data_IF_565077875067
#
_entry.id   IF_565077875067
#
_cell.length_a   1.000
_cell.length_b   1.000
_cell.length_c   1.000
_cell.angle_alpha   90.00
_cell.angle_beta   90.00
_cell.angle_gamma   90.00
#
_symmetry.space_group_name_H-M   'P 1'
#
loop_
_entity.id
_entity.type
_entity.pdbx_description
1 polymer ?
#
# COMPACT_ATOMS: atom_id res chain seq x y z
N UNK A 1 -32.32 -27.31 20.14
CA UNK A 1 -31.65 -27.35 18.97
C UNK A 1 -30.99 -26.15 18.86
N UNK A 2 -31.78 -24.33 18.52
CA UNK A 2 -31.14 -23.26 18.84
C UNK A 2 -29.59 -23.22 19.11
N UNK A 3 -30.28 -23.26 20.86
CA UNK A 3 -28.56 -23.48 21.82
C UNK A 3 -27.66 -24.25 20.81
N UNK A 4 -27.72 -24.96 20.80
CA UNK A 4 -26.48 -25.88 20.68
C UNK A 4 -25.98 -25.68 18.92
N UNK A 5 -26.58 -25.10 17.88
CA UNK A 5 -26.51 -24.59 17.03
C UNK A 5 -25.46 -23.23 17.30
N UNK A 6 -25.56 -22.40 17.94
CA UNK A 6 -25.24 -21.61 18.26
C UNK A 6 -23.77 -21.71 19.25
N UNK A 7 -23.56 -23.05 20.12
CA UNK A 7 -22.55 -23.18 21.06
C UNK A 7 -21.52 -23.89 19.71
N UNK A 8 -22.02 -25.01 19.00
CA UNK A 8 -21.11 -25.42 17.94
C UNK A 8 -20.44 -24.47 17.19
N UNK A 9 -21.34 -23.60 16.65
CA UNK A 9 -20.86 -22.52 15.55
C UNK A 9 -19.88 -21.77 16.58
N UNK A 10 -19.76 -21.37 17.58
CA UNK A 10 -18.78 -20.29 18.67
C UNK A 10 -17.24 -21.48 18.33
N UNK A 11 -17.47 -22.83 18.99
CA UNK A 11 -16.42 -23.45 18.89
C UNK A 11 -15.84 -23.56 17.66
N UNK A 12 -16.35 -23.90 16.50
CA UNK A 12 -15.76 -23.95 15.11
C UNK A 12 -15.63 -22.39 14.66
N UNK A 13 -15.96 -21.35 15.60
CA UNK A 13 -15.61 -19.83 15.14
C UNK A 13 -16.07 -19.37 14.05
N UNK A 14 -17.54 -20.18 13.65
CA UNK A 14 -18.33 -19.26 12.94
C UNK A 14 -19.04 -18.24 13.14
N UNK A 15 -18.64 -17.09 13.20
CA UNK A 15 -19.33 -16.08 13.72
C UNK A 15 -20.94 -15.62 13.21
N UNK A 16 -20.78 -15.40 11.72
CA UNK A 16 -21.76 -15.29 11.19
C UNK A 16 -22.99 -16.14 10.91
N UNK A 17 -22.28 -17.60 10.95
CA UNK A 17 -23.70 -18.68 11.37
C UNK A 17 -23.84 -18.73 12.61
N UNK A 18 -23.26 -18.46 13.58
CA UNK A 18 -23.86 -18.42 15.21
C UNK A 18 -25.06 -17.49 15.12
N UNK A 19 -25.00 -16.14 14.59
CA UNK A 19 -26.03 -14.93 14.64
C UNK A 19 -27.23 -15.12 13.89
N UNK A 20 -26.76 -15.58 12.70
CA UNK A 20 -27.73 -15.28 11.69
C UNK A 20 -28.28 -16.96 10.93
N UNK A 21 -28.26 -17.58 11.22
CA UNK A 21 -28.40 -19.64 10.77
C UNK A 21 -29.87 -19.33 10.16
N UNK A 22 -30.84 -18.74 11.56
CA UNK A 22 -32.17 -19.09 11.88
C UNK A 22 -32.54 -17.78 10.51
N UNK A 23 -31.93 -16.68 9.58
CA UNK A 23 -32.60 -16.06 9.04
C UNK A 23 -32.26 -16.25 7.25
N UNK A 24 -31.64 -17.67 7.40
CA UNK A 24 -31.90 -17.88 5.84
C UNK A 24 -33.22 -19.18 5.85
N UNK A 25 -33.89 -18.58 5.29
CA UNK A 25 -35.33 -19.54 4.75
C UNK A 25 -34.99 -20.34 3.53
N UNK A 26 -34.57 -21.22 3.47
CA UNK A 26 -34.01 -22.19 2.54
C UNK A 26 -34.69 -24.09 2.77
N UNK A 27 -35.90 -24.53 1.85
CA UNK A 27 -36.15 -25.59 2.48
C UNK A 27 -35.15 -26.87 2.04
N UNK A 28 -34.76 -26.28 0.91
CA UNK A 28 -32.98 -28.00 0.49
C UNK A 28 -32.39 -27.65 1.33
N UNK A 29 -31.89 -28.94 2.32
CA UNK A 29 -31.07 -28.61 3.42
C UNK A 29 -29.54 -28.40 3.19
N UNK A 30 -29.21 -29.05 1.18
CA UNK A 30 -28.02 -29.05 0.76
C UNK A 30 -27.75 -27.13 0.41
N UNK A 31 -28.34 -26.76 -0.41
CA UNK A 31 -28.97 -25.21 -0.66
C UNK A 31 -28.42 -24.81 0.63
N UNK A 32 -28.96 -25.03 1.92
CA UNK A 32 -29.41 -24.06 3.19
C UNK A 32 -27.69 -24.13 3.48
N UNK A 33 -27.06 -25.24 3.85
CA UNK A 33 -25.74 -25.44 4.51
C UNK A 33 -24.65 -24.61 3.58
N UNK A 34 -25.17 -24.69 1.89
CA UNK A 34 -24.05 -23.82 0.88
C UNK A 34 -24.26 -22.77 1.43
N UNK A 35 -25.49 -21.91 1.48
CA UNK A 35 -25.77 -20.49 1.67
C UNK A 35 -25.04 -20.16 2.85
N UNK A 36 -25.41 -20.82 4.30
CA UNK A 36 -24.70 -21.01 5.42
C UNK A 36 -22.88 -20.45 5.32
N UNK A 37 -22.82 -21.57 4.64
CA UNK A 37 -21.25 -21.47 4.35
C UNK A 37 -20.53 -20.35 3.41
N UNK A 38 -20.74 -20.16 2.47
CA UNK A 38 -21.00 -19.24 1.86
C UNK A 38 -21.14 -17.43 2.33
N UNK A 39 -22.10 -17.28 3.24
CA UNK A 39 -22.26 -16.21 4.19
C UNK A 39 -21.11 -16.25 4.64
N UNK A 40 -20.82 -17.11 6.04
CA UNK A 40 -19.40 -16.92 6.32
C UNK A 40 -18.07 -16.68 6.13
N UNK A 41 -17.52 -17.59 4.89
CA UNK A 41 -16.90 -17.08 4.48
C UNK A 41 -16.34 -15.56 3.52
N UNK A 42 -17.95 -15.07 2.94
CA UNK A 42 -17.68 -13.86 2.78
C UNK A 42 -17.49 -12.85 3.79
N UNK A 43 -17.96 -13.16 5.21
CA UNK A 43 -17.89 -12.48 6.19
C UNK A 43 -16.68 -12.39 6.37
N UNK A 44 -15.79 -13.07 6.53
CA UNK A 44 -14.65 -13.44 7.17
C UNK A 44 -13.68 -12.46 5.98
N UNK A 45 -13.98 -12.88 4.57
CA UNK A 45 -13.32 -12.11 3.72
C UNK A 45 -13.11 -10.38 3.81
N UNK A 46 -14.68 -9.86 3.63
CA UNK A 46 -14.99 -8.66 4.54
C UNK A 46 -13.77 -7.80 5.33
N UNK A 47 -14.09 -8.73 6.41
CA UNK A 47 -13.11 -8.53 7.80
C UNK A 47 -12.00 -8.25 7.28
N UNK A 48 -11.45 -9.56 6.85
CA UNK A 48 -9.76 -9.69 6.37
C UNK A 48 -9.76 -8.63 5.71
N UNK A 49 -10.36 -8.22 4.77
CA UNK A 49 -10.05 -6.93 3.98
C UNK A 49 -10.37 -5.84 4.69
N UNK A 50 -10.87 -5.41 5.13
CA UNK A 50 -11.53 -4.16 6.00
C UNK A 50 -10.20 -4.19 6.95
N UNK A 51 -9.42 -4.93 7.53
CA UNK A 51 -8.57 -5.22 8.36
C UNK A 51 -6.68 -4.83 7.70
N UNK A 52 -7.02 -5.00 6.68
CA UNK A 52 -5.82 -4.91 5.56
C UNK A 52 -5.56 -3.34 5.48
N UNK A 53 -7.10 -2.92 4.79
CA UNK A 53 -7.34 -1.21 4.64
C UNK A 53 -7.18 -0.23 5.88
N UNK A 54 -7.18 -0.85 6.72
CA UNK A 54 -7.21 -0.13 8.22
C UNK A 54 -5.48 -0.55 8.62
N UNK A 55 -5.00 -1.00 8.46
CA UNK A 55 -3.25 -1.78 9.06
C UNK A 55 -2.86 -0.67 8.06
N UNK A 56 -3.26 -0.44 6.44
CA UNK A 56 -2.29 -0.02 5.07
C UNK A 56 -2.10 1.59 5.94
N UNK A 57 -3.23 2.32 6.60
CA UNK A 57 -2.90 3.66 6.62
C UNK A 57 -2.80 4.71 5.48
N UNK A 58 -3.67 4.16 4.72
CA UNK A 58 -3.44 5.17 3.56
C UNK A 58 -4.56 6.33 3.50
N UNK A 59 -3.74 7.39 2.71
CA UNK A 59 -4.69 8.78 3.45
C UNK A 59 -5.88 8.90 2.71
N UNK A 60 -6.80 9.43 2.84
CA UNK A 60 -7.87 9.70 2.32
C UNK A 60 -7.96 9.38 0.77
N UNK A 61 -8.84 9.20 0.02
CA UNK A 61 -8.96 9.37 -1.41
C UNK A 61 -10.41 9.54 -1.67
N UNK A 62 -10.74 10.32 -2.26
CA UNK A 62 -11.93 11.23 -2.69
C UNK A 62 -12.92 10.56 -3.70
N UNK A 63 -12.58 8.99 -4.20
CA UNK A 63 -13.54 8.14 -4.71
C UNK A 63 -13.36 8.83 -6.32
N UNK A 64 -12.77 9.86 -6.74
CA UNK A 64 -13.04 10.60 -7.89
C UNK A 64 -12.12 9.36 -8.98
N UNK A 65 -12.45 9.09 -10.15
CA UNK A 65 -11.31 8.51 -10.96
C UNK A 65 -10.28 8.91 -11.15
N UNK A 66 -9.19 8.92 -11.52
CA UNK A 66 -7.42 9.21 -11.58
C UNK A 66 -7.30 9.78 -13.04
N UNK A 67 -7.40 11.05 -13.04
CA UNK A 67 -7.01 12.12 -14.40
C UNK A 67 -5.66 11.20 -14.56
N UNK A 68 -5.39 10.72 -16.06
CA UNK A 68 -4.28 10.41 -16.49
C UNK A 68 -3.54 11.60 -17.48
N UNK A 69 -4.27 11.99 -17.92
CA UNK A 69 -4.18 13.07 -19.02
C UNK A 69 -2.47 14.12 -19.18
N UNK A 70 -2.14 14.02 -17.56
CA UNK A 70 -0.80 14.42 -17.26
C UNK A 70 0.03 13.89 -16.74
N UNK A 71 -0.11 12.08 -17.34
CA UNK A 71 0.73 11.10 -17.21
C UNK A 71 1.33 10.43 -17.50
N UNK A 72 2.60 10.53 -18.07
CA UNK A 72 3.67 9.89 -19.01
C UNK A 72 4.14 8.52 -18.53
N UNK A 73 3.61 7.28 -19.27
CA UNK A 73 3.80 6.04 -18.64
C UNK A 73 5.05 5.40 -19.50
N UNK A 74 6.30 4.60 -18.92
CA UNK A 74 6.66 4.20 -19.57
C UNK A 74 6.62 3.24 -20.26
N UNK A 75 7.61 2.34 -21.40
CA UNK A 75 7.14 1.82 -22.23
C UNK A 75 6.35 0.29 -21.69
N UNK A 76 5.24 -0.13 -22.49
CA UNK A 76 4.81 -1.30 -22.12
C UNK A 76 4.07 -1.62 -21.17
N UNK A 77 3.66 -0.45 -20.16
CA UNK A 77 2.61 -0.28 -19.08
C UNK A 77 1.44 0.52 -19.97
N UNK A 78 0.42 -0.36 -19.47
CA UNK A 78 -1.26 0.57 -19.85
C UNK A 78 -1.51 1.04 -18.15
N UNK A 79 -2.66 1.67 -18.40
CA UNK A 79 -3.33 2.40 -16.55
C UNK A 79 -3.74 1.38 -16.28
N UNK A 80 -4.66 0.19 -16.86
CA UNK A 80 -5.24 -0.82 -16.34
C UNK A 80 -4.24 -1.72 -15.70
N UNK A 81 -2.87 -1.93 -15.99
CA UNK A 81 -2.17 -2.87 -15.93
C UNK A 81 -1.36 -1.97 -14.45
N UNK A 82 -1.52 -1.00 -14.42
CA UNK A 82 -0.92 0.03 -13.54
C UNK A 82 -1.53 -0.53 -11.94
N UNK A 83 -3.50 0.26 -12.57
CA UNK A 83 -4.21 0.02 -11.26
C UNK A 83 -4.51 -1.18 -10.87
N UNK A 84 -4.58 -2.71 -11.82
CA UNK A 84 -4.35 -3.90 -11.08
C UNK A 84 -3.21 -4.06 -10.69
N UNK A 85 -1.76 -3.55 -10.49
CA UNK A 85 -0.52 -4.10 -9.51
C UNK A 85 -0.50 -5.03 -10.58
N UNK A 86 0.25 -5.12 -11.64
CA UNK A 86 0.97 -6.41 -12.44
C UNK A 86 2.52 -6.33 -11.99
N UNK A 87 2.85 -5.39 -11.64
CA UNK A 87 4.22 -5.06 -10.98
C UNK A 87 4.51 -5.91 -9.57
N UNK A 88 3.31 -5.85 -9.05
CA UNK A 88 3.60 -6.69 -7.58
C UNK A 88 3.80 -8.06 -7.63
N UNK A 89 3.01 -8.51 -8.83
CA UNK A 89 3.19 -9.90 -9.22
C UNK A 89 4.87 -10.53 -9.28
N UNK A 90 5.12 -9.03 -10.56
CA UNK A 90 6.32 -9.27 -11.03
C UNK A 90 7.31 -9.02 -10.08
N UNK A 91 7.10 -8.38 -8.95
CA UNK A 91 8.12 -7.23 -7.76
C UNK A 91 9.13 -6.70 -8.67
N UNK A 92 8.69 -6.06 -9.37
CA UNK A 92 9.00 -5.06 -9.61
C UNK A 92 8.70 -3.53 -9.01
N UNK A 93 9.25 -2.24 -9.03
CA UNK A 93 9.55 -1.12 -8.52
C UNK A 93 8.13 -0.23 -9.13
N UNK A 94 8.03 0.96 -8.43
CA UNK A 94 7.40 2.24 -9.49
C UNK A 94 7.75 3.57 -8.93
N UNK A 95 8.09 3.89 -9.74
CA UNK A 95 8.75 5.17 -9.14
C UNK A 95 7.63 6.68 -9.86
N UNK A 96 7.18 7.34 -8.83
CA UNK A 96 6.40 8.61 -9.67
C UNK A 96 6.79 9.73 -9.24
N UNK A 97 7.74 10.32 -10.39
CA UNK A 97 8.25 11.37 -10.49
C UNK A 97 7.50 12.64 -10.96
N UNK A 98 7.10 13.67 -10.10
CA UNK A 98 6.56 14.69 -10.61
C UNK A 98 6.39 16.32 -9.69
N UNK A 99 5.64 17.41 -10.15
CA UNK A 99 5.51 18.05 -9.11
C UNK A 99 4.64 18.13 -8.02
N UNK A 100 4.54 19.02 -7.21
CA UNK A 100 3.73 18.86 -5.74
C UNK A 100 2.31 19.27 -6.19
N UNK A 101 1.40 18.22 -5.86
CA UNK A 101 -0.03 18.07 -6.11
C UNK A 101 -0.28 17.77 -7.23
N UNK A 102 0.80 17.32 -8.19
CA UNK A 102 0.06 16.33 -9.40
C UNK A 102 -0.51 14.79 -9.49
N UNK A 103 -0.96 14.59 -7.96
CA UNK A 103 -1.50 13.44 -8.10
C UNK A 103 -0.69 12.05 -7.80
N UNK A 104 0.51 12.07 -7.56
CA UNK A 104 1.20 10.98 -7.25
C UNK A 104 0.65 9.79 -6.01
N UNK A 105 0.56 10.88 -4.73
CA UNK A 105 -0.12 10.26 -3.42
C UNK A 105 -1.50 9.63 -3.60
N UNK A 106 -2.44 10.40 -4.63
CA UNK A 106 -3.36 9.63 -5.04
C UNK A 106 -3.78 8.55 -5.75
N UNK A 107 -2.85 8.25 -6.72
CA UNK A 107 -2.50 7.16 -7.65
C UNK A 107 -1.80 6.36 -6.98
N UNK A 108 -1.03 5.92 -5.57
CA UNK A 108 -0.35 5.29 -5.25
C UNK A 108 -1.45 4.63 -4.42
N UNK A 109 -2.67 5.51 -3.52
CA UNK A 109 -3.19 4.82 -2.84
C UNK A 109 -4.29 4.35 -3.05
N UNK A 110 -4.90 4.72 -4.86
CA UNK A 110 -5.59 4.06 -5.89
C UNK A 110 -5.44 2.80 -6.32
N UNK A 111 -3.89 2.48 -6.18
CA UNK A 111 -3.33 0.93 -6.45
C UNK A 111 -3.17 0.21 -5.41
N UNK A 112 -3.07 0.73 -3.86
CA UNK A 112 -2.67 -0.05 -2.68
C UNK A 112 -4.70 -0.60 -2.35
N UNK A 113 -5.60 0.74 -2.61
CA UNK A 113 -6.73 0.05 -2.37
C UNK A 113 -7.15 -1.19 -3.05
N UNK A 114 -6.79 -1.27 -4.51
CA UNK A 114 -7.77 -1.95 -5.72
C UNK A 114 -6.34 -3.43 -5.05
N UNK A 115 -5.46 -3.20 -4.76
CA UNK A 115 -4.33 -4.77 -4.37
C UNK A 115 -4.85 -5.15 -3.47
N UNK A 116 -5.60 -4.31 -1.95
CA UNK A 116 -6.25 -5.21 -0.84
C UNK A 116 -7.03 -5.24 -1.37
N UNK A 117 -8.71 -4.73 -1.82
CA UNK A 117 -9.64 -5.54 -2.37
C UNK A 117 -10.16 -6.69 -3.23
N UNK A 118 -8.51 -6.14 -4.64
CA UNK A 118 -9.03 -7.34 -5.12
C UNK A 118 -8.50 -8.78 -4.82
N UNK A 119 -7.23 -8.29 -4.54
CA UNK A 119 -6.11 -9.30 -4.29
C UNK A 119 -5.54 -9.98 -2.90
N UNK A 120 -6.00 -8.83 -1.65
CA UNK A 120 -6.01 -9.43 -0.14
C UNK A 120 -4.69 -9.51 -0.20
N UNK A 121 -4.08 -8.45 -0.89
CA UNK A 121 -2.50 -7.76 -0.60
C UNK A 121 -2.53 -7.27 0.81
N UNK A 122 -0.99 -7.51 1.16
CA UNK A 122 -0.44 -6.53 2.24
C UNK A 122 0.13 -5.35 2.08
N UNK A 123 -0.30 -4.57 2.14
CA UNK A 123 0.11 -2.61 1.75
C UNK A 123 0.60 -2.38 3.55
N UNK A 124 1.66 -1.18 3.12
CA UNK A 124 1.75 -0.32 4.35
C UNK A 124 2.14 0.90 3.21
N UNK A 125 1.39 1.89 3.72
CA UNK A 125 2.02 3.07 3.55
C UNK A 125 2.76 3.92 4.27
N UNK A 126 3.49 4.54 3.96
CA UNK A 126 4.53 5.32 4.70
C UNK A 126 5.53 6.75 3.95
N UNK A 127 5.50 7.83 4.73
CA UNK A 127 5.73 8.86 4.39
C UNK A 127 7.61 8.22 4.24
N UNK A 128 8.80 8.60 3.62
CA UNK A 128 9.76 8.80 3.74
C UNK A 128 10.16 9.08 5.83
N UNK A 129 9.88 10.40 5.81
CA UNK A 129 10.48 10.97 6.98
C UNK A 129 9.52 10.17 8.38
N UNK A 130 8.40 9.39 8.34
CA UNK A 130 7.42 8.87 9.28
C UNK A 130 8.10 7.26 9.24
N UNK A 131 8.73 6.77 8.35
CA UNK A 131 9.53 5.44 8.41
C UNK A 131 10.89 5.58 9.03
N UNK A 132 11.06 6.68 8.33
CA UNK A 132 13.04 6.99 9.07
C UNK A 132 12.64 7.03 10.59
N UNK A 133 11.87 8.16 10.63
CA UNK A 133 10.98 7.79 12.64
C UNK A 133 10.74 6.95 13.53
N UNK A 134 10.13 5.87 12.75
CA UNK A 134 9.52 4.90 13.57
C UNK A 134 10.97 3.80 13.38
N UNK A 135 11.41 3.84 12.32
CA UNK A 135 13.13 3.27 12.53
C UNK A 135 14.06 3.06 13.62
N UNK A 136 14.23 4.70 13.36
CA UNK A 136 15.39 4.95 14.47
C UNK A 136 14.39 4.79 16.26
N UNK A 137 13.08 4.99 16.53
CA UNK A 137 12.86 4.76 17.62
C UNK A 137 12.60 3.13 17.89
N UNK A 138 12.17 2.37 17.15
CA UNK A 138 12.42 1.17 17.13
C UNK A 138 13.72 0.59 17.32
N UNK A 139 14.79 0.86 16.97
CA UNK A 139 16.28 0.74 17.35
C UNK A 139 16.52 1.22 18.64
N UNK A 140 16.13 2.00 18.91
CA UNK A 140 16.66 3.14 20.39
C UNK A 140 15.96 1.70 21.43
N UNK A 141 14.60 1.51 20.81
CA UNK A 141 13.85 0.60 21.61
C UNK A 141 14.17 -0.96 21.64
N UNK A 142 14.87 -1.34 20.57
CA UNK A 142 15.85 -2.34 20.68
C UNK A 142 14.36 -3.51 19.94
N UNK A 143 13.63 -2.54 19.41
CA UNK A 143 12.49 -3.79 18.74
C UNK A 143 12.75 -3.55 17.26
N UNK A 144 13.46 -3.01 16.50
CA UNK A 144 13.54 -3.14 14.93
C UNK A 144 13.35 -4.31 14.52
N UNK A 145 13.52 -5.54 15.12
CA UNK A 145 13.71 -6.71 14.40
C UNK A 145 12.34 -7.05 14.24
N UNK A 146 11.63 -6.94 14.96
CA UNK A 146 9.83 -6.28 14.92
C UNK A 146 9.52 -5.91 13.94
N UNK A 147 9.96 -4.68 13.57
CA UNK A 147 9.30 -3.39 12.64
C UNK A 147 9.86 -4.55 11.27
N UNK A 148 11.15 -5.25 11.06
CA UNK A 148 11.54 -5.60 10.18
C UNK A 148 11.02 -6.61 9.41
N UNK A 149 10.30 -7.91 10.49
CA UNK A 149 9.64 -8.65 10.10
C UNK A 149 8.24 -8.03 10.03
N UNK A 150 7.44 -7.34 10.19
CA UNK A 150 6.27 -6.69 9.99
C UNK A 150 6.10 -6.36 8.43
N UNK A 151 7.42 -5.29 8.17
CA UNK A 151 7.56 -5.32 6.84
C UNK A 151 8.00 -6.41 5.52
N UNK A 152 8.80 -7.18 6.54
CA UNK A 152 8.87 -8.58 5.21
C UNK A 152 7.68 -9.30 4.84
N UNK A 153 6.39 -9.08 5.16
CA UNK A 153 5.39 -10.00 5.51
C UNK A 153 4.53 -8.81 4.16
N UNK A 154 5.21 -7.84 3.85
CA UNK A 154 4.34 -6.89 3.30
C UNK A 154 4.39 -7.09 1.62
N UNK A 155 3.57 -7.12 0.70
CA UNK A 155 3.52 -7.37 -0.77
C UNK A 155 3.68 -6.28 -1.44
N UNK A 156 3.63 -4.96 -0.82
CA UNK A 156 3.83 -3.41 -0.94
C UNK A 156 4.10 -2.29 -0.47
N UNK A 157 4.87 -2.00 -0.50
CA UNK A 157 5.26 -0.77 0.51
C UNK A 157 5.47 0.52 -0.50
N UNK A 158 4.58 1.81 0.17
CA UNK A 158 4.60 2.92 -0.85
C UNK A 158 5.02 4.38 0.49
N UNK A 159 6.14 4.61 -0.44
CA UNK A 159 7.58 5.34 -0.05
C UNK A 159 7.01 6.71 -0.49
N UNK A 160 5.88 7.73 0.44
CA UNK A 160 5.32 8.47 0.12
C UNK A 160 6.66 10.02 0.09
N UNK A 161 6.94 11.33 -0.85
CA UNK A 161 7.42 12.02 0.06
C UNK A 161 9.00 12.19 0.30
N UNK A 162 9.87 11.34 -0.98
CA UNK A 162 10.78 11.02 -0.83
C UNK A 162 11.36 12.36 -1.34
N UNK A 163 12.48 13.06 -0.64
CA UNK A 163 13.47 14.44 -1.16
C UNK A 163 12.49 15.59 -0.47
N UNK A 164 11.33 15.27 0.65
CA UNK A 164 11.18 16.37 0.76
C UNK A 164 11.76 17.11 1.97
N UNK A 165 12.37 16.58 2.93
CA UNK A 165 13.10 16.49 4.36
C UNK A 165 14.64 15.78 4.31
N UNK A 166 15.75 16.60 4.44
CA UNK A 166 16.99 15.04 4.37
C UNK A 166 16.79 14.17 5.53
N UNK A 167 17.29 13.38 5.87
CA UNK A 167 17.09 12.47 6.65
C UNK A 167 18.38 12.13 7.46
N UNK A 168 18.34 12.03 8.99
CA UNK A 168 19.32 11.99 10.13
C UNK A 168 20.17 10.75 9.10
N UNK A 169 21.16 10.48 9.67
CA UNK A 169 22.12 9.29 8.95
C UNK A 169 22.00 8.35 9.24
N UNK A 170 21.75 7.97 10.62
CA UNK A 170 21.04 6.40 10.61
C UNK A 170 20.10 6.41 10.11
N UNK A 171 18.75 7.09 10.11
CA UNK A 171 17.54 6.62 9.68
C UNK A 171 17.80 6.68 8.16
N UNK A 172 18.47 7.20 7.27
CA UNK A 172 19.15 6.53 6.25
C UNK A 172 19.50 5.56 5.96
N UNK A 173 20.53 5.04 6.76
CA UNK A 173 21.17 3.87 7.45
C UNK A 173 20.22 2.98 7.57
N UNK A 174 18.98 2.82 8.32
CA UNK A 174 18.07 1.70 8.27
C UNK A 174 17.10 2.46 7.18
N UNK A 175 16.63 3.06 6.54
CA UNK A 175 16.18 3.08 5.27
C UNK A 175 16.45 1.62 4.56
N UNK A 176 17.72 2.51 3.84
CA UNK A 176 18.39 1.70 3.27
C UNK A 176 18.38 -0.05 3.27
N UNK A 177 18.73 -0.55 4.64
CA UNK A 177 18.36 -1.84 4.99
C UNK A 177 16.84 -2.06 4.71
N UNK A 178 15.93 -1.55 5.01
CA UNK A 178 14.32 -1.92 4.38
C UNK A 178 14.65 -2.05 3.14
N UNK A 179 14.94 -1.11 2.27
CA UNK A 179 14.75 -1.22 0.78
C UNK A 179 15.16 -2.21 0.34
N UNK A 180 16.52 -2.61 0.98
CA UNK A 180 17.55 -3.85 0.18
C UNK A 180 16.74 -5.12 0.87
N UNK A 181 15.80 -5.13 1.88
CA UNK A 181 15.32 -6.34 2.57
C UNK A 181 14.11 -7.13 1.27
N UNK A 182 13.70 -5.38 0.95
CA UNK A 182 12.56 -5.58 -0.09
C UNK A 182 13.04 -6.09 -1.45
N UNK A 183 14.28 -5.47 -2.16
CA UNK A 183 15.05 -5.89 -3.05
C UNK A 183 14.79 -6.93 -3.56
N UNK A 184 14.45 -7.52 -4.78
CA UNK A 184 13.59 -8.58 -5.82
C UNK A 184 12.63 -9.57 -4.90
N UNK A 185 12.14 -8.84 -3.84
CA UNK A 185 11.71 -9.83 -3.15
C UNK A 185 9.92 -9.25 -2.42
N UNK A 186 10.27 -8.11 -3.13
CA UNK A 186 8.39 -7.11 -2.59
C UNK A 186 8.12 -5.92 -3.78
N UNK A 187 7.46 -5.22 -4.13
CA UNK A 187 7.33 -4.57 -4.83
C UNK A 187 7.57 -2.50 -3.72
N UNK A 188 8.07 -2.01 -4.43
CA UNK A 188 7.76 -0.69 -3.47
C UNK A 188 7.55 0.57 -4.78
N UNK A 189 6.15 1.27 -4.21
CA UNK A 189 6.28 2.26 -4.81
C UNK A 189 7.10 3.57 -4.13
N UNK A 190 7.25 4.49 -4.92
CA UNK A 190 8.35 5.75 -4.48
C UNK A 190 7.69 7.06 -5.29
N UNK A 191 7.26 8.16 -4.36
CA UNK A 191 6.96 9.11 -5.18
C UNK A 191 8.03 9.93 -4.12
N UNK A 192 8.08 10.73 -5.61
CA UNK A 192 9.80 12.06 -5.39
C UNK A 192 9.29 13.13 -6.25
N UNK A 193 9.12 14.47 -5.85
CA UNK A 193 9.49 15.47 -6.74
C UNK A 193 11.17 15.84 -7.25
N UNK A 194 12.44 15.05 -6.36
CA UNK A 194 13.36 15.27 -6.90
C UNK A 194 13.68 14.44 -8.29
N UNK A 195 15.17 14.64 -8.83
CA UNK A 195 15.32 13.77 -9.86
C UNK A 195 16.46 13.58 -9.09
N UNK A 196 16.95 11.74 -9.32
CA UNK A 196 17.96 10.49 -9.35
C UNK A 196 18.86 11.54 -8.11
N UNK A 197 20.01 12.51 -9.35
CA UNK A 197 20.80 13.18 -9.18
C UNK A 197 20.97 13.73 -7.74
N UNK A 198 19.68 14.45 -7.17
CA UNK A 198 19.44 15.17 -5.89
C UNK A 198 19.55 14.26 -4.80
N UNK A 199 19.24 13.19 -4.90
CA UNK A 199 18.55 12.51 -3.43
C UNK A 199 20.09 12.21 -2.69
N UNK A 200 21.25 12.96 -3.04
CA UNK A 200 22.30 12.78 -1.87
C UNK A 200 21.99 13.72 -1.24
N UNK A 201 21.14 14.76 -1.31
CA UNK A 201 20.38 16.09 -0.18
C UNK A 201 19.65 14.95 0.69
N UNK A 202 19.07 14.28 -0.04
CA UNK A 202 18.16 13.31 1.49
C UNK A 202 18.70 12.26 1.91
N UNK A 203 19.58 11.39 1.90
CA UNK A 203 20.19 10.08 2.28
C UNK A 203 21.49 11.10 2.41
N UNK A 204 22.22 11.83 2.35
CA UNK A 204 23.52 12.73 3.03
C UNK A 204 24.82 11.69 3.05
N UNK A 205 24.94 11.10 2.20
CA UNK A 205 25.86 10.00 1.79
C UNK A 205 26.20 9.67 0.36
N UNK A 206 26.83 9.85 -0.29
CA UNK A 206 26.72 9.53 -1.72
C UNK A 206 27.14 7.87 -2.05
N UNK A 207 27.59 7.48 -0.92
CA UNK A 207 27.62 5.83 -1.60
C UNK A 207 26.31 5.11 -0.91
N UNK A 208 25.59 5.39 0.07
CA UNK A 208 24.56 5.19 0.56
C UNK A 208 23.65 5.40 -0.69
N UNK A 209 23.64 6.65 -1.38
CA UNK A 209 22.64 7.07 -2.27
C UNK A 209 22.47 6.35 -3.25
N UNK A 210 24.00 6.05 -3.83
CA UNK A 210 24.00 4.95 -5.16
C UNK A 210 23.65 3.97 -4.85
N UNK A 211 23.60 3.08 -3.82
CA UNK A 211 23.21 1.91 -3.10
C UNK A 211 21.50 1.91 -3.51
N UNK A 212 21.32 2.43 -2.35
CA UNK A 212 19.46 3.34 -2.63
C UNK A 212 19.04 3.07 -3.93
N UNK A 213 19.57 4.31 -5.05
CA UNK A 213 19.33 4.57 -6.09
C UNK A 213 18.68 3.14 -7.19
N UNK A 214 20.49 2.26 -6.98
CA UNK A 214 20.92 0.88 -7.98
C UNK A 214 19.03 0.21 -7.68
N UNK A 215 19.65 -0.33 -6.22
CA UNK A 215 18.14 -0.95 -5.69
C UNK A 215 16.62 -0.96 -6.13
N UNK A 216 16.23 0.45 -5.90
CA UNK A 216 15.05 1.01 -6.28
C UNK A 216 14.36 0.94 -7.93
N UNK A 217 15.70 1.13 -8.74
CA UNK A 217 15.32 1.60 -9.94
C UNK A 217 15.85 0.13 -11.15
N UNK A 218 16.68 -0.47 -10.50
CA UNK A 218 17.13 -1.70 -11.30
C UNK A 218 15.92 -2.87 -12.12
N UNK A 219 15.16 -2.86 -11.20
CA UNK A 219 13.68 -3.35 -11.64
C UNK A 219 12.78 -2.34 -11.26
N UNK A 220 12.17 -1.22 -12.57
CA UNK A 220 11.29 -0.17 -11.52
C UNK A 220 11.02 0.34 -12.91
N UNK A 221 9.51 0.51 -12.95
CA UNK A 221 8.73 1.45 -13.68
C UNK A 221 8.63 3.00 -13.48
N UNK A 222 8.86 4.19 -14.38
CA UNK A 222 8.94 5.55 -13.84
C UNK A 222 7.88 6.11 -14.65
N UNK A 223 6.82 6.75 -14.06
CA UNK A 223 5.85 7.38 -14.35
C UNK A 223 5.98 8.82 -14.04
N UNK A 224 5.90 9.46 -14.97
CA UNK A 224 6.21 11.30 -15.00
C UNK A 224 4.67 11.97 -14.94
N UNK A 225 4.80 12.84 -13.64
CA UNK A 225 3.20 13.64 -13.52
C UNK A 225 3.78 14.71 -14.62
N UNK A 226 3.17 15.29 -15.09
CA UNK A 226 3.40 16.57 -15.43
C UNK A 226 2.13 17.63 -15.31
N UNK A 227 1.82 18.55 -15.31
CA UNK A 227 0.96 19.77 -15.50
C UNK A 227 1.04 20.59 -13.84
N UNK A 228 0.21 21.73 -13.34
CA UNK A 228 -0.05 22.52 -12.78
C UNK A 228 -0.44 21.60 -11.47
N UNK A 229 -0.23 21.78 -10.56
CA UNK A 229 -0.45 21.43 -8.69
C UNK A 229 -2.42 21.24 -8.81
N UNK A 230 -2.93 19.83 -9.20
CA UNK A 230 -4.10 19.68 -8.76
C UNK A 230 -4.56 20.24 -7.91
N UNK A 231 -4.02 20.37 -6.44
CA UNK A 231 -4.89 20.58 -5.04
C UNK A 231 -4.89 22.17 -5.23
N UNK A 232 -4.23 23.03 -6.11
CA UNK A 232 -3.95 24.43 -6.56
C UNK A 232 -5.42 24.76 -7.46
N UNK A 233 -5.40 24.07 -8.88
CA UNK A 233 -7.05 24.20 -9.46
C UNK A 233 -8.21 23.87 -8.53
N UNK A 234 -7.85 22.81 -7.60
CA UNK A 234 -9.36 22.76 -6.95
C UNK A 234 -9.44 24.07 -5.64
N UNK A 235 -8.43 24.39 -5.30
CA UNK A 235 -8.42 25.91 -4.28
C UNK A 235 -9.98 26.60 -4.75
N UNK A 236 -10.83 26.90 -3.29
CA UNK A 236 -11.44 27.47 -3.54
C UNK A 236 -11.35 29.22 -4.27
N UNK A 237 -9.87 29.87 -3.64
CA UNK A 237 -9.31 30.69 -3.80
C UNK A 237 -8.97 31.15 -5.46
N UNK A 238 -9.33 30.07 -5.97
CA UNK A 238 -9.35 30.51 -7.81
C UNK A 238 -10.32 29.98 -8.18
N UNK A 239 -11.95 29.84 -7.52
CA UNK A 239 -12.78 29.90 -8.08
C UNK A 239 -13.49 31.12 -7.81
N UNK A 240 -13.35 31.76 -9.01
CA UNK A 240 -14.47 33.36 -9.34
C UNK A 240 -15.25 33.15 -10.52
#
# INVERSE_FOLDING_TARGET
MHEMIQEYAKRLKLSWIRENFHTVDIEDPKQYLLTLFEKEVNQREERRINLLLKTATLPNVSGKPFDWSEVQLGQGLSQESIIEGKFIEEKENMIFYGGVGAGKTYLSSLIAINAIQKYGRRVKFYTVASLANELLEANEKGTLNKLFKKIDKLDLLILDELGYIPLHKQGAELLFQVISMCYEKRSIIVTTNLQFGKWNHVFGDPILTEAVVDRLIHHSHLLLFGGESKRMRESMMLKN
#
